data_IF_663082546043
#
_entry.id   IF_663082546043
#
_cell.length_a   1.000
_cell.length_b   1.000
_cell.length_c   1.000
_cell.angle_alpha   90.00
_cell.angle_beta   90.00
_cell.angle_gamma   90.00
#
_symmetry.space_group_name_H-M   'P 1'
#
loop_
_entity.id
_entity.type
_entity.pdbx_description
1 polymer ?
#
# COMPACT_ATOMS: atom_id res chain seq x y z
N UNK A 1 10.35 -11.56 -2.72
CA UNK A 1 8.92 -10.51 -1.65
C UNK A 1 8.03 -9.84 -2.48
N UNK A 2 6.53 -10.19 -2.48
CA UNK A 2 5.48 -9.49 -3.98
C UNK A 2 5.04 -8.21 -2.38
N UNK A 3 5.47 -7.08 -3.08
CA UNK A 3 4.92 -5.72 -2.97
C UNK A 3 3.76 -5.39 -3.31
N UNK A 4 2.28 -5.29 -2.05
CA UNK A 4 1.24 -4.55 -2.43
C UNK A 4 0.91 -3.57 -2.77
N UNK A 5 0.47 -2.51 -3.14
CA UNK A 5 -0.44 -1.17 -2.58
C UNK A 5 -1.85 -0.75 -2.68
N UNK A 6 -2.35 -0.81 -1.56
CA UNK A 6 -3.30 -0.52 -1.17
C UNK A 6 -4.09 1.11 -1.37
N UNK A 7 -4.98 1.17 -2.74
CA UNK A 7 -5.60 2.52 -2.80
C UNK A 7 -6.86 2.49 -2.21
N UNK A 8 -7.16 2.89 -0.56
CA UNK A 8 -8.29 2.85 -0.24
C UNK A 8 -8.50 4.34 0.73
N UNK A 9 -9.95 5.25 0.47
CA UNK A 9 -10.05 6.11 0.74
C UNK A 9 -10.69 6.30 2.51
N UNK A 10 -11.40 4.96 2.72
CA UNK A 10 -11.28 4.35 4.01
C UNK A 10 -10.41 3.82 4.87
N UNK A 11 -9.56 4.65 5.88
CA UNK A 11 -8.38 4.47 6.81
C UNK A 11 -8.82 2.79 7.38
N UNK A 12 -10.17 2.32 7.96
CA UNK A 12 -10.52 1.74 8.65
C UNK A 12 -10.36 0.20 7.68
N UNK A 13 -11.06 0.52 6.77
CA UNK A 13 -10.78 -1.03 5.75
C UNK A 13 -9.49 -1.21 5.17
N UNK A 14 -8.45 -0.09 5.49
CA UNK A 14 -7.35 -0.33 4.19
C UNK A 14 -6.20 -1.03 5.51
N UNK A 15 -6.49 -0.85 6.84
CA UNK A 15 -6.16 -1.34 7.54
C UNK A 15 -6.31 -2.57 8.14
N UNK A 16 -7.70 -2.85 7.76
CA UNK A 16 -8.44 -4.14 8.00
C UNK A 16 -7.19 -5.19 7.01
N UNK A 17 -7.46 -4.81 5.43
CA UNK A 17 -6.89 -5.08 4.22
C UNK A 17 -5.16 -5.38 4.82
N UNK A 18 -4.32 -4.35 5.27
CA UNK A 18 -3.28 -4.62 5.44
C UNK A 18 -2.83 -6.19 6.35
N UNK A 19 -3.26 -5.85 7.51
CA UNK A 19 -3.56 -6.72 8.35
C UNK A 19 -3.36 -8.25 8.47
N UNK A 20 -4.53 -8.45 7.16
CA UNK A 20 -4.86 -10.12 6.73
C UNK A 20 -3.22 -10.04 5.64
N UNK A 21 -2.73 -9.01 4.84
CA UNK A 21 -1.76 -9.27 4.24
C UNK A 21 -0.43 -9.64 4.82
N UNK A 22 -0.63 -8.74 5.68
CA UNK A 22 0.83 -9.02 6.49
C UNK A 22 1.39 -10.17 7.34
N UNK A 23 -0.24 -10.69 7.53
CA UNK A 23 -0.23 -12.13 8.30
C UNK A 23 0.35 -12.87 6.90
N UNK A 24 0.10 -13.21 6.03
CA UNK A 24 0.13 -13.65 4.74
C UNK A 24 1.95 -13.74 4.27
N UNK A 25 2.64 -13.18 4.94
CA UNK A 25 3.71 -12.26 4.88
C UNK A 25 4.05 -11.10 3.55
N UNK A 26 2.77 -11.17 2.85
CA UNK A 26 3.19 -9.66 1.96
C UNK A 26 3.91 -8.44 2.69
N UNK A 27 4.20 -7.67 1.86
CA UNK A 27 4.58 -5.97 2.12
C UNK A 27 3.73 -5.37 1.57
N UNK A 28 3.05 -4.31 2.50
CA UNK A 28 1.85 -3.87 2.14
C UNK A 28 2.33 -1.93 2.18
N UNK A 29 2.13 -0.89 0.90
CA UNK A 29 2.02 -0.10 1.34
C UNK A 29 0.46 0.49 1.21
N UNK A 30 -0.14 1.61 1.89
CA UNK A 30 -1.72 2.02 1.75
C UNK A 30 -0.80 3.92 1.42
N UNK A 31 -2.03 3.89 0.69
CA UNK A 31 -2.53 5.38 -0.18
C UNK A 31 -3.74 5.65 0.16
N UNK A 32 -4.09 6.52 0.54
CA UNK A 32 -5.43 7.18 0.42
C UNK A 32 -5.94 8.39 -0.95
N UNK A 33 -5.09 8.24 -1.58
CA UNK A 33 -5.52 9.00 -2.56
C UNK A 33 -4.56 8.75 -3.77
N UNK A 34 -5.15 8.19 -4.68
CA UNK A 34 -4.23 7.76 -5.79
C UNK A 34 -3.43 8.35 -6.61
N UNK A 35 -3.37 9.70 -6.88
CA UNK A 35 -2.73 10.54 -6.99
C UNK A 35 -1.31 10.45 -6.67
N UNK A 36 -0.75 10.70 -5.24
CA UNK A 36 0.16 10.61 -4.20
C UNK A 36 0.77 9.52 -5.18
N UNK A 37 0.53 9.14 -5.52
CA UNK A 37 1.39 7.19 -5.86
C UNK A 37 2.15 7.31 -6.94
N UNK A 38 2.04 8.01 -7.86
CA UNK A 38 2.26 8.58 -9.17
C UNK A 38 3.97 9.54 -8.65
N UNK A 39 4.52 9.84 -7.94
CA UNK A 39 5.36 10.14 -7.18
C UNK A 39 6.26 8.89 -6.22
N UNK A 40 5.67 8.08 -5.52
CA UNK A 40 6.48 7.41 -4.86
C UNK A 40 7.10 5.93 -5.65
N UNK A 41 6.10 5.61 -6.81
CA UNK A 41 6.32 4.53 -7.46
C UNK A 41 7.59 4.96 -8.51
N UNK A 42 8.35 6.11 -9.21
CA UNK A 42 9.12 6.19 -10.09
C UNK A 42 10.70 6.75 -9.74
N UNK A 43 10.61 7.08 -8.71
CA UNK A 43 11.58 7.30 -7.98
C UNK A 43 12.20 7.01 -6.51
N UNK A 44 12.86 5.65 -6.50
CA UNK A 44 13.68 5.61 -5.32
C UNK A 44 15.06 4.93 -5.43
N UNK A 45 15.35 4.96 -6.83
CA UNK A 45 16.48 4.39 -7.24
C UNK A 45 17.91 5.55 -7.54
N UNK A 46 18.51 5.94 -6.39
CA UNK A 46 19.87 6.75 -6.08
C UNK A 46 20.37 6.33 -4.56
#
# INVERSE_FOLDING_TARGET
MTKILIVEDEQNLARFIELELEHENYTVDIENDGKIRSRKGINKQL
#
